data_IF_754853702345
#
_entry.id   IF_754853702345
#
_cell.length_a   1.000
_cell.length_b   1.000
_cell.length_c   1.000
_cell.angle_alpha   90.00
_cell.angle_beta   90.00
_cell.angle_gamma   90.00
#
_symmetry.space_group_name_H-M   'P 1'
#
loop_
_entity.id
_entity.type
_entity.pdbx_description
1 polymer ?
#
# COMPACT_ATOMS: atom_id res chain seq x y z
N UNK A 1 -48.44 -9.35 13.97
CA UNK A 1 -47.21 -9.12 12.56
C UNK A 1 -46.59 -7.46 12.86
N UNK A 2 -46.14 -7.14 14.14
CA UNK A 2 -45.75 -5.55 14.05
C UNK A 2 -44.41 -6.00 14.85
N UNK A 3 -43.95 -7.13 15.77
CA UNK A 3 -42.76 -7.54 16.43
C UNK A 3 -41.95 -8.21 15.29
N UNK A 4 -41.84 -8.67 14.49
CA UNK A 4 -41.15 -9.29 13.37
C UNK A 4 -40.18 -8.08 12.46
N UNK A 5 -40.76 -6.90 11.84
CA UNK A 5 -40.03 -5.78 11.71
C UNK A 5 -39.33 -4.68 12.45
N UNK A 6 -39.14 -5.18 13.60
CA UNK A 6 -38.28 -4.34 15.05
C UNK A 6 -37.19 -4.66 14.93
N UNK A 7 -37.11 -6.60 14.96
CA UNK A 7 -35.73 -7.37 15.22
C UNK A 7 -35.06 -7.30 13.66
N UNK A 8 -35.43 -6.79 11.90
CA UNK A 8 -34.65 -6.63 11.25
C UNK A 8 -34.05 -5.33 11.30
N UNK A 9 -33.83 -4.47 11.76
CA UNK A 9 -33.58 -2.70 12.03
C UNK A 9 -32.34 -3.16 11.62
N UNK A 10 -31.48 -2.29 10.76
CA UNK A 10 -30.19 -2.23 10.18
C UNK A 10 -28.68 -2.27 11.48
N UNK A 11 -29.82 -0.91 12.43
CA UNK A 11 -28.78 -0.40 13.21
C UNK A 11 -28.55 -1.59 14.80
N UNK A 12 -29.56 -2.30 14.75
CA UNK A 12 -29.59 -3.44 15.73
C UNK A 12 -28.65 -4.88 15.01
N UNK A 13 -29.00 -5.42 13.62
CA UNK A 13 -28.40 -6.25 13.03
C UNK A 13 -26.55 -5.88 12.91
N UNK A 14 -26.21 -4.62 12.66
CA UNK A 14 -24.58 -4.11 12.94
C UNK A 14 -24.58 -4.13 14.49
N UNK A 15 -25.06 -4.01 15.65
CA UNK A 15 -24.68 -3.71 17.04
C UNK A 15 -24.31 -5.46 17.26
N UNK A 16 -25.36 -6.43 17.17
CA UNK A 16 -25.55 -7.89 17.39
C UNK A 16 -23.66 -7.98 16.52
N UNK A 17 -23.94 -8.01 14.92
CA UNK A 17 -22.61 -8.55 14.58
C UNK A 17 -21.51 -7.95 14.93
N UNK A 18 -21.11 -6.70 15.66
CA UNK A 18 -19.90 -5.98 16.31
C UNK A 18 -20.05 -6.98 17.64
N UNK A 19 -21.34 -7.43 18.29
CA UNK A 19 -21.31 -8.32 19.59
C UNK A 19 -20.68 -9.53 19.11
N UNK A 20 -21.20 -9.85 18.47
CA UNK A 20 -20.74 -11.39 17.97
C UNK A 20 -18.94 -11.29 17.47
N UNK A 21 -18.70 -10.80 16.74
CA UNK A 21 -17.01 -10.65 16.48
C UNK A 21 -16.10 -10.15 17.50
N UNK A 22 -16.74 -9.34 19.06
CA UNK A 22 -16.31 -9.15 20.11
C UNK A 22 -15.57 -10.35 20.87
N UNK A 23 -16.87 -11.09 20.86
CA UNK A 23 -17.04 -12.94 21.52
C UNK A 23 -16.25 -13.50 20.39
N UNK A 24 -15.60 -13.51 19.80
CA UNK A 24 -15.09 -14.34 18.50
C UNK A 24 -15.81 -15.56 17.98
N UNK A 25 -16.49 -15.04 17.83
CA UNK A 25 -17.87 -15.43 17.21
C UNK A 25 -18.26 -15.23 15.59
N UNK A 26 -16.94 -15.52 15.06
CA UNK A 26 -17.13 -14.33 13.29
C UNK A 26 -18.00 -15.00 12.68
N UNK A 27 -18.94 -15.90 12.70
CA UNK A 27 -19.44 -16.61 11.66
C UNK A 27 -20.56 -16.06 12.10
N UNK A 28 -20.92 -16.10 12.99
CA UNK A 28 -22.31 -15.28 13.48
C UNK A 28 -22.32 -13.38 13.05
N UNK A 29 -21.22 -12.82 13.21
CA UNK A 29 -20.80 -11.60 12.99
C UNK A 29 -21.05 -11.26 11.80
N UNK A 30 -20.20 -12.24 10.44
CA UNK A 30 -20.25 -12.20 9.41
C UNK A 30 -22.14 -11.77 9.07
N UNK A 31 -22.56 -13.24 9.17
CA UNK A 31 -24.18 -13.11 8.58
C UNK A 31 -24.79 -11.87 9.41
N UNK A 32 -24.65 -11.24 10.84
CA UNK A 32 -25.39 -10.17 11.15
C UNK A 32 -24.58 -8.75 10.59
N UNK A 33 -23.34 -8.47 10.65
CA UNK A 33 -22.94 -7.73 9.62
C UNK A 33 -23.66 -7.41 7.86
N UNK A 34 -23.60 -8.65 6.79
CA UNK A 34 -23.97 -9.07 6.03
C UNK A 34 -25.54 -8.46 5.72
N UNK A 35 -26.18 -8.65 7.02
CA UNK A 35 -27.60 -8.85 6.79
C UNK A 35 -27.72 -6.81 6.94
N UNK A 36 -27.12 -6.69 7.83
CA UNK A 36 -27.10 -5.31 8.27
C UNK A 36 -27.11 -4.45 6.65
N UNK A 37 -25.85 -4.20 5.84
CA UNK A 37 -25.63 -3.93 4.96
C UNK A 37 -26.79 -3.84 4.17
N UNK A 38 -27.76 -5.16 4.02
CA UNK A 38 -29.31 -5.42 2.80
C UNK A 38 -30.01 -4.84 3.57
N UNK A 39 -29.87 -4.85 4.95
CA UNK A 39 -31.29 -3.83 5.58
C UNK A 39 -30.50 -2.56 5.65
N UNK A 40 -29.90 -2.36 4.72
CA UNK A 40 -29.46 -0.47 4.54
C UNK A 40 -28.82 0.56 5.20
N UNK A 41 -28.03 -0.43 6.31
CA UNK A 41 -27.03 0.22 6.80
C UNK A 41 -25.78 0.65 5.93
N UNK A 42 -25.36 1.50 6.44
CA UNK A 42 -24.13 2.40 5.03
C UNK A 42 -22.88 1.16 5.47
N UNK A 43 -22.46 0.95 4.15
CA UNK A 43 -21.87 -0.10 3.68
C UNK A 43 -20.11 0.45 4.11
N UNK A 44 -20.16 2.05 4.46
CA UNK A 44 -18.74 2.55 4.01
C UNK A 44 -18.22 2.16 6.16
N UNK A 45 -19.37 2.31 6.66
CA UNK A 45 -19.29 1.97 8.20
C UNK A 45 -19.49 0.73 8.33
N UNK A 46 -19.96 -0.28 8.02
CA UNK A 46 -19.68 -1.56 8.46
C UNK A 46 -19.11 -2.49 7.63
N UNK A 47 -18.79 -2.51 6.31
CA UNK A 47 -18.11 -3.39 5.26
C UNK A 47 -16.70 -3.84 5.59
N UNK A 48 -16.09 -2.58 6.19
CA UNK A 48 -14.86 -2.56 7.10
C UNK A 48 -14.95 -3.76 8.15
N UNK A 49 -15.55 -3.61 8.76
CA UNK A 49 -16.39 -4.85 9.86
C UNK A 49 -16.29 -6.20 9.57
N UNK A 50 -17.10 -6.15 8.51
CA UNK A 50 -17.14 -7.32 8.07
C UNK A 50 -16.00 -8.22 6.85
N UNK A 51 -15.47 -6.94 6.28
CA UNK A 51 -14.05 -7.66 6.06
C UNK A 51 -13.27 -8.13 7.05
N UNK A 52 -12.91 -7.65 8.04
CA UNK A 52 -11.75 -8.16 9.26
C UNK A 52 -12.42 -9.49 9.33
N UNK A 53 -13.82 -9.33 10.02
CA UNK A 53 -14.60 -10.66 10.10
C UNK A 53 -14.14 -11.84 9.40
N UNK A 54 -14.13 -11.64 8.04
CA UNK A 54 -14.02 -12.71 7.37
C UNK A 54 -11.91 -12.81 7.23
N UNK A 55 -11.62 -12.19 7.26
CA UNK A 55 -9.94 -12.27 8.01
C UNK A 55 -9.60 -12.76 8.61
N UNK A 56 -9.76 -12.41 9.75
CA UNK A 56 -9.24 -13.38 11.27
C UNK A 56 -10.11 -14.52 11.26
N UNK A 57 -11.07 -15.19 10.28
CA UNK A 57 -11.00 -16.18 9.92
C UNK A 57 -10.69 -17.00 8.71
N UNK A 58 -9.92 -16.07 8.50
CA UNK A 58 -8.80 -17.21 7.10
C UNK A 58 -9.90 -16.87 6.35
N UNK A 59 -10.81 -16.50 5.79
CA UNK A 59 -11.45 -16.49 4.63
C UNK A 59 -11.63 -15.07 3.54
N UNK A 60 -9.83 -14.33 3.12
CA UNK A 60 -10.23 -13.90 2.35
C UNK A 60 -10.91 -13.73 1.04
N UNK A 61 -11.10 -14.58 0.43
CA UNK A 61 -11.56 -14.72 -1.04
C UNK A 61 -12.95 -14.17 -0.67
N UNK A 62 -13.53 -14.51 0.49
CA UNK A 62 -14.79 -13.98 0.92
C UNK A 62 -15.28 -12.34 1.52
N UNK A 63 -13.95 -11.96 2.07
CA UNK A 63 -13.65 -10.59 1.93
C UNK A 63 -13.46 -9.60 0.90
N UNK A 64 -12.95 -10.29 0.18
CA UNK A 64 -12.35 -9.53 -1.18
C UNK A 64 -13.70 -9.42 -2.28
N UNK A 65 -14.68 -10.62 -2.27
CA UNK A 65 -16.02 -10.70 -2.69
C UNK A 65 -16.92 -9.28 -2.13
N UNK A 66 -16.97 -9.34 -0.63
CA UNK A 66 -17.94 -8.14 -0.25
C UNK A 66 -17.02 -6.75 -0.78
N UNK A 67 -15.85 -6.95 -0.74
CA UNK A 67 -15.54 -5.26 -0.98
C UNK A 67 -15.30 -5.10 -2.54
N UNK A 68 -15.23 -5.78 -3.47
CA UNK A 68 -15.56 -5.82 -5.06
C UNK A 68 -17.24 -5.67 -4.86
N UNK A 69 -18.19 -6.23 -4.58
CA UNK A 69 -19.52 -6.19 -4.81
C UNK A 69 -19.87 -4.50 -4.64
N UNK A 70 -19.00 -4.01 -3.21
CA UNK A 70 -19.29 -2.70 -3.15
C UNK A 70 -18.46 -1.77 -4.00
N UNK A 71 -17.40 -2.10 -4.40
CA UNK A 71 -16.51 -1.37 -5.58
C UNK A 71 -17.38 -1.38 -7.03
N UNK A 72 -17.86 -2.15 -7.24
CA UNK A 72 -18.96 -2.09 -8.09
C UNK A 72 -19.82 -0.79 -8.15
N UNK A 73 -20.12 -0.59 -7.10
CA UNK A 73 -21.35 0.35 -7.35
C UNK A 73 -20.72 1.80 -6.83
N UNK A 74 -19.26 1.68 -6.19
CA UNK A 74 -18.86 3.07 -5.71
C UNK A 74 -17.66 2.20 -6.25
N UNK A 75 -17.28 3.10 -7.50
CA UNK A 75 -15.83 2.54 -7.98
C UNK A 75 -14.71 3.52 -7.44
N UNK A 76 -14.97 5.17 -6.74
CA UNK A 76 -13.87 5.81 -6.53
C UNK A 76 -13.92 5.55 -4.54
N UNK A 77 -14.56 4.70 -3.99
CA UNK A 77 -14.27 4.52 -2.74
C UNK A 77 -12.45 4.04 -2.36
N UNK A 78 -11.90 5.25 -2.45
CA UNK A 78 -10.35 4.16 -1.98
C UNK A 78 -9.86 3.23 -0.90
N UNK A 79 -10.98 3.55 -0.15
CA UNK A 79 -11.04 3.01 1.38
C UNK A 79 -11.06 1.29 1.32
N UNK A 80 -12.01 1.23 0.37
CA UNK A 80 -12.17 -0.06 0.18
C UNK A 80 -11.46 -0.83 -0.87
N UNK A 81 -11.45 0.27 -1.96
CA UNK A 81 -10.21 -0.16 -2.59
C UNK A 81 -8.54 -0.75 -2.00
N UNK A 82 -8.15 -0.15 -1.73
CA UNK A 82 -6.86 0.03 -0.25
C UNK A 82 -7.24 -2.10 -0.27
N UNK A 83 -8.21 -2.03 0.87
CA UNK A 83 -8.61 -3.14 1.67
C UNK A 83 -8.65 -4.39 0.80
N UNK A 84 -9.16 -4.21 -0.28
CA UNK A 84 -9.35 -5.27 -1.47
C UNK A 84 -7.90 -5.30 -2.25
N UNK A 85 -7.37 -4.43 -2.38
CA UNK A 85 -5.68 -4.71 -2.55
C UNK A 85 -4.63 -5.43 -1.51
N UNK A 86 -5.01 -4.88 -0.45
CA UNK A 86 -3.73 -5.83 0.14
C UNK A 86 -4.60 -7.19 0.63
N UNK A 87 -5.92 -7.37 0.35
CA UNK A 87 -6.37 -8.86 0.44
C UNK A 87 -5.99 -9.79 -0.47
N UNK A 88 -5.96 -8.86 -1.72
CA UNK A 88 -5.36 -9.72 -2.74
C UNK A 88 -3.85 -10.00 -3.07
N UNK A 89 -3.01 -9.02 -2.40
CA UNK A 89 -1.86 -9.36 -1.79
C UNK A 89 -1.29 -10.67 -0.83
N UNK A 90 -2.16 -9.96 -0.08
CA UNK A 90 -2.33 -11.16 1.20
C UNK A 90 -2.28 -12.89 0.46
N UNK A 91 -3.32 -13.26 -0.53
CA UNK A 91 -3.54 -14.53 -1.11
C UNK A 91 -2.72 -14.40 -2.46
N UNK A 92 -1.49 -13.93 -2.34
CA UNK A 92 -0.23 -13.95 -3.64
C UNK A 92 -0.80 -13.82 -4.98
N UNK A 93 -2.20 -12.81 -5.31
CA UNK A 93 -2.58 -12.13 -6.62
C UNK A 93 -1.85 -10.82 -6.62
N UNK A 94 -0.86 -11.04 -6.84
CA UNK A 94 0.01 -9.25 -7.16
C UNK A 94 -0.69 -8.90 -8.40
N UNK A 95 -1.27 -9.19 -9.33
CA UNK A 95 -1.56 -8.75 -10.15
C UNK A 95 -3.09 -7.94 -10.02
N UNK A 96 -4.11 -8.38 -9.44
CA UNK A 96 -5.05 -8.05 -8.85
C UNK A 96 -4.39 -7.11 -7.66
N UNK A 97 -4.06 -7.13 -6.93
CA UNK A 97 -3.49 -6.37 -6.07
C UNK A 97 -2.28 -4.70 -6.09
N UNK A 98 -1.62 -5.02 -7.56
CA UNK A 98 -1.14 -3.78 -8.15
C UNK A 98 -2.37 -2.99 -8.76
N UNK A 99 -3.66 -3.45 -9.34
CA UNK A 99 -4.26 -3.09 -9.96
C UNK A 99 -5.15 -2.42 -9.30
N UNK A 100 -5.91 -2.94 -8.07
CA UNK A 100 -6.12 -2.00 -7.24
C UNK A 100 -5.56 -1.15 -6.21
N UNK A 101 -4.58 -1.00 -5.88
CA UNK A 101 -3.87 -0.04 -5.19
C UNK A 101 -2.74 0.73 -6.16
N UNK A 102 -3.03 0.66 -7.34
CA UNK A 102 -2.60 1.55 -8.51
C UNK A 102 -3.73 2.71 -8.55
N UNK A 103 -4.86 2.36 -8.33
CA UNK A 103 -6.40 3.14 -8.61
C UNK A 103 -6.12 4.52 -7.48
N UNK A 104 -5.86 3.58 -6.20
CA UNK A 104 -5.52 4.54 -4.67
C UNK A 104 -4.45 5.63 -5.00
N UNK A 105 -3.09 5.38 -5.87
CA UNK A 105 -2.27 6.28 -6.31
C UNK A 105 -2.78 7.46 -6.73
N UNK A 106 -3.29 6.58 -7.88
CA UNK A 106 -3.64 7.40 -8.82
C UNK A 106 -4.75 8.88 -8.94
N UNK A 107 -5.78 8.30 -7.76
CA UNK A 107 -6.80 9.16 -7.27
C UNK A 107 -6.58 10.36 -6.81
N UNK A 108 -5.29 10.04 -6.00
CA UNK A 108 -4.85 11.41 -4.98
C UNK A 108 -3.94 11.96 -5.77
N UNK A 109 -3.39 11.85 -7.33
CA UNK A 109 -2.23 12.46 -8.05
C UNK A 109 -3.12 13.74 -8.95
N UNK A 110 -4.77 13.16 -9.42
CA UNK A 110 -5.92 14.03 -9.87
C UNK A 110 -6.43 14.79 -9.29
N UNK A 111 -6.41 15.04 -8.19
CA UNK A 111 -6.76 15.96 -6.69
C UNK A 111 -5.86 16.69 -6.92
N UNK A 112 -4.47 16.56 -6.49
CA UNK A 112 -2.76 17.62 -6.46
C UNK A 112 -3.38 18.29 -8.06
N UNK A 113 -3.62 17.58 -9.20
CA UNK A 113 -3.52 18.27 -10.35
C UNK A 113 -4.43 19.35 -10.47
N UNK A 114 -5.57 19.09 -9.63
CA UNK A 114 -6.66 19.34 -9.97
C UNK A 114 -7.01 21.02 -9.20
N UNK A 115 -5.90 21.12 -8.20
CA UNK A 115 -5.82 22.62 -6.84
C UNK A 115 -4.72 23.24 -8.06
N UNK A 116 -5.19 24.41 -7.76
CA UNK A 116 -4.51 25.60 -8.82
C UNK A 116 -2.78 25.83 -7.89
N UNK A 117 -1.91 25.60 -8.45
CA UNK A 117 -0.55 26.04 -7.55
C UNK A 117 -0.55 27.04 -7.07
N UNK A 118 -1.26 27.86 -7.30
CA UNK A 118 -1.57 29.39 -6.30
C UNK A 118 -2.63 29.60 -5.81
N UNK A 119 -3.39 28.46 -5.47
CA UNK A 119 -4.51 28.75 -4.34
C UNK A 119 -3.89 27.45 -3.54
N UNK A 120 -2.71 26.46 -3.69
CA UNK A 120 -2.29 25.74 -2.47
C UNK A 120 -2.07 25.69 -1.18
N UNK A 121 -3.56 26.14 -0.60
CA UNK A 121 -3.93 26.02 0.77
C UNK A 121 -3.40 24.76 0.83
N UNK A 122 -2.94 24.47 2.41
CA UNK A 122 -3.20 22.98 2.67
C UNK A 122 -3.99 21.90 2.79
N UNK A 123 -3.44 20.95 2.08
CA UNK A 123 -4.07 19.73 0.99
C UNK A 123 -5.54 20.05 2.12
N UNK A 124 -6.34 19.74 1.32
CA UNK A 124 -7.53 19.60 2.05
C UNK A 124 -7.62 18.34 1.88
N UNK A 125 -8.34 17.66 3.68
CA UNK A 125 -8.22 16.47 4.11
C UNK A 125 -8.75 15.28 3.21
N UNK A 126 -9.35 15.24 2.31
CA UNK A 126 -10.49 14.70 1.61
C UNK A 126 -10.05 13.00 1.42
N UNK A 127 -8.92 13.09 1.51
CA UNK A 127 -8.10 11.76 1.25
C UNK A 127 -7.56 11.90 2.54
N UNK A 128 -7.09 11.13 3.17
CA UNK A 128 -6.14 10.77 4.64
C UNK A 128 -4.85 10.47 3.88
N UNK A 129 -3.93 11.23 4.06
CA UNK A 129 -2.76 11.28 3.95
C UNK A 129 -1.96 9.49 3.57
N UNK A 130 -2.58 8.47 4.71
CA UNK A 130 -1.86 7.65 4.99
C UNK A 130 -2.59 6.55 4.47
N UNK A 131 -3.70 6.41 3.51
CA UNK A 131 -4.35 5.86 2.74
C UNK A 131 -3.16 5.52 1.64
N UNK A 132 -2.80 6.74 1.26
CA UNK A 132 -1.64 6.89 0.16
C UNK A 132 -0.46 6.17 0.05
N UNK A 133 0.24 6.54 1.38
CA UNK A 133 1.42 5.86 1.82
C UNK A 133 1.34 4.74 2.03
N UNK A 134 0.17 4.21 2.49
CA UNK A 134 -0.34 2.50 2.97
C UNK A 134 -0.27 2.02 1.14
N UNK A 135 -1.34 2.48 0.65
CA UNK A 135 -0.88 1.98 -1.06
C UNK A 135 0.48 2.08 -1.66
N UNK A 136 1.43 2.93 -1.23
CA UNK A 136 2.91 3.06 -1.69
C UNK A 136 3.34 2.25 -1.12
N UNK A 137 3.28 1.65 0.09
CA UNK A 137 3.98 0.71 1.01
C UNK A 137 3.69 -1.05 0.17
N UNK A 138 2.06 -1.23 0.33
CA UNK A 138 1.36 -2.43 -0.18
C UNK A 138 1.81 -2.64 -1.48
N UNK A 139 2.34 -1.37 -2.35
CA UNK A 139 2.74 -1.33 -4.29
C UNK A 139 4.21 -2.00 -4.30
N UNK A 140 4.62 -1.54 -3.11
CA UNK A 140 6.24 -1.76 -2.73
C UNK A 140 6.60 -3.26 -2.12
N UNK A 141 5.69 -4.02 -1.77
CA UNK A 141 5.93 -5.10 -0.79
C UNK A 141 5.31 -6.04 -2.23
N UNK A 142 4.34 -5.89 -2.52
CA UNK A 142 3.49 -6.61 -4.29
C UNK A 142 5.02 -6.64 -5.10
N UNK A 143 5.65 -5.23 -5.21
CA UNK A 143 6.26 -5.47 -6.42
C UNK A 143 7.96 -6.33 -6.08
N UNK A 144 7.98 -6.41 -4.69
CA UNK A 144 9.54 -7.37 -4.08
C UNK A 144 9.22 -8.19 -4.26
N UNK A 145 7.92 -8.70 -3.39
CA UNK A 145 7.68 -10.41 -3.09
C UNK A 145 6.90 -11.02 -4.58
N UNK A 146 6.18 -10.84 -4.99
CA UNK A 146 5.24 -11.25 -5.94
C UNK A 146 5.69 -11.27 -7.44
N UNK A 147 6.39 -10.37 -7.29
CA UNK A 147 7.09 -9.78 -8.90
C UNK A 147 8.61 -9.84 -9.18
N UNK A 148 9.42 -9.94 -7.73
CA UNK A 148 10.58 -9.79 -8.04
C UNK A 148 11.27 -8.46 -8.79
N UNK A 149 10.02 -8.00 -8.79
CA UNK A 149 10.69 -5.99 -9.29
C UNK A 149 11.13 -5.33 -8.03
N UNK A 150 12.65 -5.78 -7.87
CA UNK A 150 13.13 -4.58 -7.03
C UNK A 150 13.29 -3.37 -7.32
N UNK A 151 13.19 -2.86 -8.41
CA UNK A 151 13.34 -1.10 -8.91
C UNK A 151 12.10 -0.44 -8.63
N UNK A 152 10.59 -1.16 -9.40
CA UNK A 152 9.51 -0.44 -8.75
C UNK A 152 9.04 -0.73 -7.13
N UNK A 153 9.85 -1.69 -6.53
CA UNK A 153 9.68 -1.66 -4.90
C UNK A 153 10.09 -0.51 -4.40
N UNK A 154 11.73 -0.32 -4.77
CA UNK A 154 12.29 0.52 -4.15
C UNK A 154 12.05 2.08 -4.66
N UNK A 155 11.15 2.41 -5.65
CA UNK A 155 10.36 3.55 -6.07
C UNK A 155 9.20 3.51 -5.19
N UNK A 156 8.25 2.48 -4.62
CA UNK A 156 7.25 2.48 -4.06
C UNK A 156 7.82 2.87 -2.46
N UNK A 157 8.79 2.25 -2.24
CA UNK A 157 8.89 2.88 -0.66
C UNK A 157 10.01 3.86 -0.52
N UNK A 158 10.50 4.51 -1.36
CA UNK A 158 11.08 6.11 -1.09
C UNK A 158 9.61 6.93 -1.22
N UNK A 159 8.58 6.42 -1.84
CA UNK A 159 7.05 7.53 -1.88
C UNK A 159 6.80 7.25 -0.52
N UNK A 160 6.35 5.96 -0.06
CA UNK A 160 5.94 5.86 1.24
C UNK A 160 6.59 7.04 2.12
N UNK A 161 7.83 6.33 2.22
CA UNK A 161 8.56 7.45 3.30
C UNK A 161 9.00 9.15 3.37
N UNK A 162 8.52 9.84 2.02
CA UNK A 162 8.47 10.72 1.38
C UNK A 162 7.30 10.90 2.41
N UNK A 163 5.91 10.62 2.08
CA UNK A 163 4.54 10.83 2.49
C UNK A 163 4.66 10.39 4.30
N UNK A 164 5.12 9.73 4.71
CA UNK A 164 5.04 9.01 5.92
C UNK A 164 6.63 8.65 6.59
N UNK A 165 7.26 9.98 6.77
CA UNK A 165 8.73 9.12 7.33
C UNK A 165 8.81 8.58 8.79
N UNK A 166 7.94 8.82 9.54
CA UNK A 166 7.58 8.08 10.70
C UNK A 166 6.50 7.20 10.93
N UNK A 167 5.82 6.56 9.52
CA UNK A 167 4.56 5.40 9.75
C UNK A 167 4.99 4.06 10.31
N UNK A 168 3.95 3.71 10.64
CA UNK A 168 3.96 2.17 11.30
C UNK A 168 5.00 1.31 10.41
N UNK A 169 4.99 1.64 9.05
CA UNK A 169 6.17 0.57 8.19
C UNK A 169 7.69 1.08 7.75
N UNK A 170 7.59 2.20 8.45
CA UNK A 170 8.86 3.31 7.57
C UNK A 170 10.42 2.41 8.12
N UNK A 171 10.43 1.81 9.33
CA UNK A 171 11.57 1.06 9.28
C UNK A 171 11.94 -0.17 8.39
N UNK A 172 11.06 -0.72 8.35
CA UNK A 172 10.89 -2.08 6.83
C UNK A 172 10.99 -1.51 5.46
N UNK A 173 10.10 -0.38 5.34
CA UNK A 173 10.55 0.53 3.79
C UNK A 173 12.24 1.03 4.04
N UNK A 174 12.53 1.65 4.98
CA UNK A 174 14.33 1.89 4.64
C UNK A 174 14.81 0.57 4.37
N UNK A 175 15.01 -0.50 5.20
CA UNK A 175 15.67 -1.56 5.51
C UNK A 175 15.55 -1.97 3.85
N UNK A 176 14.48 -1.89 3.59
CA UNK A 176 14.04 -2.30 2.04
C UNK A 176 14.65 -1.40 0.98
N UNK A 177 15.20 -0.40 0.98
CA UNK A 177 15.92 0.44 -0.23
C UNK A 177 16.81 0.01 -0.69
N UNK A 178 16.81 -0.40 -2.31
CA UNK A 178 18.47 -0.01 -2.90
C UNK A 178 19.43 0.67 -2.29
N UNK A 179 21.00 -0.15 -2.64
CA UNK A 179 21.96 1.13 -2.30
C UNK A 179 21.73 1.96 -3.25
N UNK A 180 22.39 3.23 -2.99
CA UNK A 180 22.08 3.86 -4.25
C UNK A 180 24.05 4.02 -4.18
N UNK A 181 24.32 3.14 -5.63
CA UNK A 181 25.64 3.26 -6.41
C UNK A 181 25.82 4.63 -6.57
N UNK A 182 26.45 5.39 -5.64
CA UNK A 182 26.99 6.83 -5.83
C UNK A 182 27.58 6.25 -7.29
N UNK A 183 27.15 7.10 -8.52
CA UNK A 183 27.84 6.64 -10.03
C UNK A 183 29.76 7.45 -9.50
N UNK A 184 30.15 6.62 -9.39
CA UNK A 184 31.86 6.80 -9.37
C UNK A 184 31.87 7.91 -9.98
N UNK A 185 32.56 9.26 -9.35
CA UNK A 185 33.00 10.52 -9.76
C UNK A 185 33.82 10.12 -11.03
N UNK A 186 33.53 10.38 -11.77
CA UNK A 186 34.75 10.14 -13.31
C UNK A 186 35.92 11.23 -13.16
N UNK A 187 35.79 11.70 -12.61
CA UNK A 187 36.70 13.19 -12.17
C UNK A 187 37.91 13.00 -11.35
N UNK A 188 38.12 11.68 -11.29
CA UNK A 188 39.99 11.18 -11.18
C UNK A 188 40.61 11.24 -11.97
N UNK A 189 41.18 12.16 -12.67
CA UNK A 189 41.91 12.45 -13.68
C UNK A 189 42.87 11.38 -13.68
N UNK A 190 43.15 10.31 -14.50
CA UNK A 190 44.48 9.12 -14.48
C UNK A 190 45.12 10.11 -13.93
N UNK A 191 46.17 9.81 -12.92
CA UNK A 191 47.20 10.82 -12.70
C UNK A 191 48.38 10.24 -13.67
N UNK A 192 48.56 11.05 -14.73
CA UNK A 192 49.44 10.32 -15.48
C UNK A 192 50.42 9.31 -15.08
N UNK A 193 50.85 8.29 -15.52
CA UNK A 193 52.00 7.44 -15.33
C UNK A 193 53.31 7.93 -15.20
N UNK A 194 53.96 8.72 -13.88
CA UNK A 194 55.00 9.41 -14.29
C UNK A 194 56.38 8.70 -14.60
N UNK A 195 56.62 8.67 -16.42
CA UNK A 195 57.30 8.60 -16.81
C UNK A 195 58.84 8.40 -16.46
N UNK A 196 59.25 7.24 -16.13
CA UNK A 196 60.62 6.80 -14.80
C UNK A 196 61.35 6.83 -16.20
N UNK A 197 62.01 8.15 -16.54
CA UNK A 197 62.78 8.49 -17.54
C UNK A 197 63.84 8.81 -16.46
N UNK A 198 65.22 8.19 -16.19
CA UNK A 198 66.78 8.66 -15.85
C UNK A 198 67.23 7.29 -15.29
N UNK A 199 68.40 7.07 -15.34
CA UNK A 199 69.42 7.25 -16.14
C UNK A 199 69.90 6.35 -17.01
N UNK A 200 71.21 6.44 -17.75
CA UNK A 200 71.95 6.00 -18.29
C UNK A 200 73.49 5.99 -17.68
N UNK A 201 74.62 5.41 -18.14
CA UNK A 201 75.48 5.59 -17.56
C UNK A 201 76.21 4.69 -16.31
N UNK A 202 77.42 3.59 -16.67
CA UNK A 202 78.85 3.54 -16.34
C UNK A 202 79.58 2.27 -17.11
N UNK A 203 80.69 2.64 -17.23
CA UNK A 203 81.45 2.61 -18.41
C UNK A 203 82.82 1.71 -17.78
N UNK A 204 83.57 0.81 -18.40
CA UNK A 204 84.95 0.42 -17.78
C UNK A 204 84.81 -1.54 -17.37
N UNK A 205 85.45 -2.05 -18.38
CA UNK A 205 86.63 -2.27 -18.96
C UNK A 205 87.55 -3.31 -19.23
N UNK A 206 87.73 -3.40 -20.25
CA UNK A 206 89.05 -4.36 -20.50
C UNK A 206 89.86 -5.16 -19.49
N UNK A 207 90.84 -6.60 -19.85
CA UNK A 207 91.18 -6.97 -20.80
C UNK A 207 90.71 -8.31 -21.02
#
# INVERSE_FOLDING_TARGET
MASVRKESDAKTLVERGKGFAAFGDHTRAEEYLASGIEAGADPRDVLPLLMDVCVKTGRYRSAIQHGENHLRKHPHDMRTRLMVGALYAAISDGKQARLQLAHVVKADAREEARSDPRDAGPPSPSTPLGLQAQAHYLLAVVARDSDNDVVDADRHFREYLRIEPRGAHAEEAKASLLRQVQPENPEKPAQPEEENKAQPENEGGAP
#
